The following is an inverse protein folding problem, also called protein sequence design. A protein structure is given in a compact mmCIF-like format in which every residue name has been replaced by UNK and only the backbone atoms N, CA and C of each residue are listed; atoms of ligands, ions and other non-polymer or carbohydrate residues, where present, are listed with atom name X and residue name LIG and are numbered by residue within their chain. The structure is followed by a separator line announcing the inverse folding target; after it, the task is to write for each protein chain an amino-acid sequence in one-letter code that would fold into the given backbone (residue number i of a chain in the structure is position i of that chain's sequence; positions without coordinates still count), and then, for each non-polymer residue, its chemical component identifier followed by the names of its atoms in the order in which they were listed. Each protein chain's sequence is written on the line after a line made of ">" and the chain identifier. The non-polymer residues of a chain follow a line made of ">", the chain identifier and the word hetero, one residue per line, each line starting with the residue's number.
data_IF_366151543223
#
_entry.id   IF_366151543223
#
_cell.length_a   1.000
_cell.length_b   1.000
_cell.length_c   1.000
_cell.angle_alpha   90.00
_cell.angle_beta   90.00
_cell.angle_gamma   90.00
#
_symmetry.space_group_name_H-M   'P 1'
#
loop_
_entity.id
_entity.type
_entity.pdbx_description
1 polymer ?
#
# COMPACT_ATOMS: atom_id res chain seq x y z
N UNK A 1 -17.45 23.31 -16.75
CA UNK A 1 -17.00 22.96 -16.00
C UNK A 1 -16.35 21.76 -15.61
N UNK A 2 -15.09 20.82 -15.66
CA UNK A 2 -14.70 19.60 -15.55
C UNK A 2 -15.82 18.90 -14.32
N UNK A 3 -16.49 18.07 -14.71
CA UNK A 3 -16.82 17.64 -13.65
C UNK A 3 -15.86 16.95 -12.91
N UNK A 4 -15.09 16.45 -11.70
CA UNK A 4 -14.61 15.83 -10.95
C UNK A 4 -15.82 14.15 -10.57
N UNK A 5 -15.69 13.23 -11.05
CA UNK A 5 -16.21 12.02 -10.51
C UNK A 5 -15.47 10.69 -9.89
N UNK A 6 -16.16 10.16 -8.89
CA UNK A 6 -15.05 9.22 -8.36
C UNK A 6 -16.10 7.95 -8.06
N UNK A 7 -15.43 6.37 -8.50
CA UNK A 7 -15.82 5.65 -8.06
C UNK A 7 -15.35 4.73 -7.12
N UNK A 8 -16.45 3.66 -6.77
CA UNK A 8 -15.44 2.48 -6.03
C UNK A 8 -15.83 0.99 -7.21
N UNK A 9 -14.71 0.33 -6.86
CA UNK A 9 -14.30 -1.08 -7.02
C UNK A 9 -14.87 -1.60 -5.78
N UNK A 10 -15.19 -3.03 -5.92
CA UNK A 10 -15.82 -3.84 -4.24
C UNK A 10 -14.38 -4.18 -3.11
N UNK A 11 -13.13 -3.46 -3.73
CA UNK A 11 -11.67 -3.96 -2.77
C UNK A 11 -11.89 -3.31 -1.45
N UNK A 12 -12.65 -1.86 -1.55
CA UNK A 12 -12.19 -1.17 -0.36
C UNK A 12 -13.33 0.37 -0.72
N UNK A 13 -14.41 0.07 -0.16
CA UNK A 13 -15.82 0.64 -0.30
C UNK A 13 -15.56 1.88 0.82
N UNK A 14 -15.32 1.62 1.66
CA UNK A 14 -15.13 2.68 3.19
C UNK A 14 -13.87 3.55 2.63
N UNK A 15 -12.86 3.23 1.75
CA UNK A 15 -11.81 4.12 1.50
C UNK A 15 -12.50 4.90 1.13
N UNK A 16 -13.17 4.37 -0.31
CA UNK A 16 -13.61 5.45 -1.06
C UNK A 16 -14.60 6.61 -0.91
N UNK A 17 -15.36 6.00 0.27
CA UNK A 17 -16.60 6.87 0.72
C UNK A 17 -15.70 8.11 1.63
N UNK A 18 -14.82 7.76 2.86
CA UNK A 18 -13.89 8.81 3.34
C UNK A 18 -13.37 10.23 2.23
N UNK A 19 -12.70 9.37 1.59
CA UNK A 19 -12.56 10.15 0.27
C UNK A 19 -13.07 11.13 -0.49
N UNK A 20 -14.14 10.47 -0.60
CA UNK A 20 -15.40 11.23 -1.04
C UNK A 20 -16.03 12.21 0.28
N UNK A 21 -16.08 12.31 1.01
CA UNK A 21 -15.82 13.02 2.77
C UNK A 21 -15.14 14.15 2.51
N UNK A 22 -13.83 13.73 2.47
CA UNK A 22 -12.82 14.49 2.29
C UNK A 22 -12.46 15.47 1.27
N UNK A 23 -13.20 15.40 0.10
CA UNK A 23 -13.29 16.12 -1.24
C UNK A 23 -14.64 17.11 -1.12
N UNK A 24 -15.73 16.73 -0.29
CA UNK A 24 -17.16 17.04 0.26
C UNK A 24 -17.86 16.99 -1.14
N UNK A 25 -17.48 15.50 -2.24
CA UNK A 25 -17.83 14.92 -2.82
C UNK A 25 -18.96 13.40 -3.02
N UNK A 26 -19.98 13.47 -3.60
CA UNK A 26 -20.87 12.49 -3.30
C UNK A 26 -20.09 11.15 -4.02
N UNK A 27 -19.81 10.08 -3.73
CA UNK A 27 -19.61 9.14 -4.24
C UNK A 27 -20.30 8.46 -5.21
N UNK A 28 -20.12 8.14 -6.46
CA UNK A 28 -21.03 7.73 -7.73
C UNK A 28 -21.16 6.61 -7.85
N UNK A 29 -22.26 6.63 -8.53
CA UNK A 29 -23.26 5.61 -8.42
C UNK A 29 -23.22 4.59 -9.69
N UNK A 30 -22.22 3.28 -9.07
CA UNK A 30 -21.76 2.17 -10.35
C UNK A 30 -22.55 1.05 -8.94
N UNK A 31 -23.39 0.12 -10.57
CA UNK A 31 -23.29 -1.42 -10.26
C UNK A 31 -22.45 -2.22 -10.56
N UNK A 32 -22.16 -2.83 -9.46
CA UNK A 32 -20.90 -3.80 -9.72
C UNK A 32 -21.72 -5.00 -9.17
N UNK A 33 -22.33 -6.53 -10.53
CA UNK A 33 -22.24 -7.80 -10.10
C UNK A 33 -22.00 -9.33 -10.57
N UNK A 34 -22.17 -9.85 -10.23
CA UNK A 34 -21.78 -11.27 -10.61
C UNK A 34 -22.59 -12.36 -11.24
N UNK A 35 -22.41 -12.65 -12.74
CA UNK A 35 -23.39 -13.38 -12.91
C UNK A 35 -23.10 -15.06 -12.64
N UNK A 36 -24.21 -15.89 -12.57
CA UNK A 36 -23.86 -17.30 -11.80
C UNK A 36 -23.06 -17.93 -12.44
N UNK A 37 -22.01 -17.62 -13.68
CA UNK A 37 -20.83 -17.94 -14.39
C UNK A 37 -19.80 -17.32 -13.72
N UNK A 38 -19.56 -16.15 -12.26
CA UNK A 38 -18.70 -15.63 -11.75
C UNK A 38 -18.24 -14.85 -13.00
N UNK A 39 -18.57 -14.43 -14.17
CA UNK A 39 -18.73 -13.13 -14.78
C UNK A 39 -18.54 -11.84 -14.07
N UNK A 40 -17.74 -11.02 -14.24
CA UNK A 40 -18.05 -9.69 -13.69
C UNK A 40 -18.95 -8.67 -14.29
N UNK A 41 -20.17 -8.00 -13.88
CA UNK A 41 -21.10 -6.90 -15.23
C UNK A 41 -20.55 -5.65 -13.92
N UNK A 42 -20.24 -4.78 -15.16
CA UNK A 42 -20.03 -3.58 -14.47
C UNK A 42 -21.06 -2.53 -14.90
N UNK A 43 -22.18 -1.34 -14.65
CA UNK A 43 -22.47 -0.68 -15.22
C UNK A 43 -22.90 1.14 -14.15
N UNK A 44 -22.10 1.91 -14.70
CA UNK A 44 -22.78 3.38 -14.18
C UNK A 44 -24.00 3.81 -14.44
N UNK A 45 -24.52 4.64 -13.24
CA UNK A 45 -25.77 5.21 -13.13
C UNK A 45 -25.96 5.82 -13.15
N UNK A 46 -25.17 6.93 -13.64
CA UNK A 46 -25.58 8.57 -14.18
C UNK A 46 -24.26 8.36 -15.06
N UNK A 47 -24.29 9.58 -15.56
CA UNK A 47 -23.90 9.96 -16.90
C UNK A 47 -22.13 10.95 -16.75
N UNK A 48 -21.18 9.49 -17.36
CA UNK A 48 -19.81 10.26 -17.12
C UNK A 48 -19.27 10.77 -18.01
N UNK A 49 -20.09 11.29 -18.94
CA UNK A 49 -19.43 11.94 -20.47
C UNK A 49 -18.77 13.07 -20.12
N UNK A 50 -17.35 13.83 -20.79
CA UNK A 50 -17.15 14.64 -20.51
C UNK A 50 -15.86 14.91 -19.06
N UNK A 51 -16.73 13.84 -17.92
CA UNK A 51 -15.84 13.98 -16.58
C UNK A 51 -14.72 13.56 -16.35
N UNK A 52 -14.12 13.72 -15.52
CA UNK A 52 -12.58 13.13 -14.73
C UNK A 52 -13.31 12.12 -13.64
N UNK A 53 -12.41 11.19 -14.36
CA UNK A 53 -12.96 10.20 -13.41
C UNK A 53 -11.87 9.90 -12.85
N UNK A 54 -12.21 9.01 -11.78
CA UNK A 54 -11.29 8.81 -10.87
C UNK A 54 -11.82 7.29 -10.05
N UNK A 55 -11.66 6.02 -10.34
CA UNK A 55 -11.80 4.77 -9.73
C UNK A 55 -10.34 4.09 -8.57
N UNK A 56 -11.52 3.76 -7.55
CA UNK A 56 -10.97 3.64 -6.38
C UNK A 56 -10.58 1.98 -6.04
N UNK A 57 -9.58 1.45 -5.95
CA UNK A 57 -9.52 -0.31 -6.30
C UNK A 57 -8.26 -0.46 -6.21
N UNK A 58 -8.02 -0.96 -4.66
CA UNK A 58 -6.56 -1.92 -4.37
C UNK A 58 -6.71 -3.22 -5.03
N UNK A 59 -5.57 -4.16 -5.42
CA UNK A 59 -5.43 -5.17 -6.16
C UNK A 59 -4.94 -6.00 -4.94
N UNK A 60 -5.79 -6.22 -3.71
CA UNK A 60 -5.65 -7.10 -2.36
C UNK A 60 -6.83 -8.80 -3.15
N UNK A 61 -6.85 -9.20 -2.28
CA UNK A 61 -7.33 -10.54 -2.23
C UNK A 61 -8.91 -10.28 -2.26
N UNK A 62 -9.93 -10.45 -3.58
CA UNK A 62 -9.21 -11.57 -4.68
C UNK A 62 -8.75 -10.56 -5.53
N UNK A 63 -7.48 -11.00 -5.68
CA UNK A 63 -6.91 -9.93 -6.13
C UNK A 63 -6.77 -10.50 -8.10
N UNK A 64 -6.98 -11.44 -8.14
CA UNK A 64 -7.62 -11.53 -9.62
C UNK A 64 -8.83 -10.80 -10.16
N UNK A 65 -9.49 -10.86 -9.33
CA UNK A 65 -11.30 -10.23 -9.29
C UNK A 65 -10.71 -9.25 -9.43
N UNK A 66 -10.41 -8.37 -8.35
CA UNK A 66 -10.25 -6.82 -8.38
C UNK A 66 -9.66 -6.24 -9.26
N UNK A 67 -8.46 -7.19 -10.24
CA UNK A 67 -8.00 -6.66 -11.39
C UNK A 67 -9.12 -6.76 -12.51
N UNK A 68 -9.53 -7.87 -12.61
CA UNK A 68 -10.64 -7.81 -14.13
C UNK A 68 -11.80 -6.71 -14.13
N UNK A 69 -12.51 -6.57 -12.94
CA UNK A 69 -13.43 -5.35 -11.74
C UNK A 69 -13.31 -4.33 -12.17
N UNK A 70 -11.56 -3.88 -12.34
CA UNK A 70 -10.73 -2.45 -12.40
C UNK A 70 -10.60 -2.71 -14.39
N UNK A 71 -10.32 -3.54 -14.65
CA UNK A 71 -10.50 -3.28 -16.37
C UNK A 71 -11.65 -3.30 -17.01
N UNK A 72 -12.95 -3.61 -16.28
CA UNK A 72 -14.05 -3.40 -16.88
C UNK A 72 -14.76 -2.21 -17.14
N UNK A 73 -14.61 -1.94 -15.24
CA UNK A 73 -14.89 -0.54 -14.91
C UNK A 73 -13.96 0.29 -15.75
N UNK A 74 -12.59 0.43 -16.66
CA UNK A 74 -12.00 0.89 -16.97
C UNK A 74 -12.69 1.38 -18.77
N UNK A 75 -12.84 -0.01 -19.04
CA UNK A 75 -13.45 -0.39 -20.54
C UNK A 75 -14.49 0.64 -20.72
N UNK A 76 -15.99 0.11 -19.23
CA UNK A 76 -17.34 0.91 -19.36
C UNK A 76 -16.96 2.35 -19.21
N UNK A 77 -15.98 3.48 -19.08
CA UNK A 77 -15.91 4.44 -18.59
C UNK A 77 -15.59 4.67 -19.75
N UNK A 78 -14.38 4.13 -20.25
CA UNK A 78 -14.40 4.60 -22.00
C UNK A 78 -15.21 4.99 -23.08
N UNK A 79 -16.04 3.87 -23.21
CA UNK A 79 -17.36 3.38 -24.08
C UNK A 79 -18.42 4.57 -23.76
N UNK A 80 -18.30 5.44 -22.44
CA UNK A 80 -18.93 6.16 -21.75
C UNK A 80 -18.82 7.41 -21.91
N UNK A 81 -17.64 7.68 -22.85
CA UNK A 81 -17.22 9.03 -23.13
C UNK A 81 -16.34 9.58 -22.25
N UNK A 82 -16.28 9.12 -20.72
CA UNK A 82 -15.00 9.49 -19.84
C UNK A 82 -13.81 10.51 -20.68
N UNK A 83 -13.90 11.59 -19.87
CA UNK A 83 -12.62 12.69 -20.28
C UNK A 83 -11.41 12.07 -20.09
N UNK A 84 -10.90 11.90 -18.65
CA UNK A 84 -10.05 10.98 -18.52
C UNK A 84 -10.88 10.00 -17.42
N UNK A 85 -9.67 8.72 -17.37
CA UNK A 85 -9.74 7.63 -16.47
C UNK A 85 -8.78 7.48 -15.34
N UNK A 86 -8.81 8.09 -14.13
CA UNK A 86 -7.69 8.10 -13.30
C UNK A 86 -7.59 6.54 -12.43
N UNK A 87 -6.79 6.42 -12.37
CA UNK A 87 -7.22 4.83 -11.24
C UNK A 87 -6.29 5.39 -9.97
N UNK A 88 -6.99 5.34 -8.07
CA UNK A 88 -6.70 5.34 -7.45
C UNK A 88 -6.78 3.91 -7.04
N UNK A 89 -5.32 3.52 -6.86
CA UNK A 89 -5.14 2.16 -6.43
C UNK A 89 -4.17 1.85 -5.19
N UNK A 90 -4.64 2.56 -3.70
CA UNK A 90 -3.61 2.46 -2.76
C UNK A 90 -2.78 1.27 -2.13
N UNK A 91 -3.32 -0.35 -3.20
CA UNK A 91 -1.96 -1.31 -3.27
C UNK A 91 -1.97 -1.85 -4.45
N UNK A 92 -0.94 -1.61 -4.99
CA UNK A 92 -0.62 -2.25 -6.55
C UNK A 92 -0.34 -4.08 -6.12
N UNK A 93 -1.25 -4.60 -6.56
CA UNK A 93 -1.08 -6.51 -6.43
C UNK A 93 -0.31 -6.13 -7.93
N UNK A 94 0.72 -7.46 -7.44
CA UNK A 94 1.89 -8.01 -8.20
C UNK A 94 3.00 -7.29 -7.86
N UNK A 95 2.99 -6.37 -7.30
CA UNK A 95 4.03 -5.39 -7.12
C UNK A 95 5.66 -6.40 -6.63
N UNK A 96 5.54 -7.28 -5.97
CA UNK A 96 6.40 -8.16 -5.44
C UNK A 96 6.50 -9.04 -7.05
N UNK A 97 6.45 -8.80 -7.98
CA UNK A 97 7.06 -9.51 -9.28
C UNK A 97 7.12 -8.28 -10.15
N UNK A 98 8.28 -7.28 -10.10
CA UNK A 98 8.89 -6.55 -10.90
C UNK A 98 9.83 -6.97 -11.16
N UNK A 99 10.49 -8.12 -11.79
CA UNK A 99 11.67 -8.50 -12.28
C UNK A 99 11.39 -10.16 -12.18
N UNK A 100 12.17 -10.41 -13.62
CA UNK A 100 12.76 -12.00 -13.20
C UNK A 100 13.73 -12.24 -12.49
N UNK A 101 13.07 -13.30 -11.25
CA UNK A 101 14.17 -14.16 -10.22
C UNK A 101 14.89 -14.75 -11.17
N UNK A 102 14.18 -15.99 -11.88
CA UNK A 102 14.65 -16.90 -12.80
C UNK A 102 14.40 -16.66 -14.22
N UNK A 103 14.74 -17.67 -14.33
CA UNK A 103 14.78 -17.75 -16.95
C UNK A 103 13.43 -18.41 -16.32
N UNK A 104 12.71 -17.58 -17.56
CA UNK A 104 11.17 -18.47 -17.99
C UNK A 104 10.23 -17.63 -16.87
N UNK A 105 10.07 -17.04 -15.61
CA UNK A 105 9.52 -16.23 -14.86
C UNK A 105 8.96 -14.98 -15.63
N UNK A 106 7.41 -14.94 -15.60
CA UNK A 106 7.01 -13.24 -16.08
C UNK A 106 7.60 -11.75 -15.26
N UNK A 107 7.25 -10.79 -15.23
CA UNK A 107 7.63 -9.26 -14.98
C UNK A 107 5.69 -9.04 -15.02
N UNK A 108 5.09 -9.52 -13.90
CA UNK A 108 3.42 -9.54 -13.85
C UNK A 108 3.52 -8.19 -13.31
N UNK A 109 3.86 -7.46 -12.37
CA UNK A 109 3.96 -5.87 -12.40
C UNK A 109 3.95 -5.42 -13.66
N UNK A 110 4.91 -5.32 -14.72
CA UNK A 110 5.04 -5.09 -16.14
C UNK A 110 3.64 -5.06 -16.85
N UNK A 111 3.18 -6.70 -16.55
CA UNK A 111 1.96 -7.00 -17.25
C UNK A 111 0.72 -6.65 -17.19
N UNK A 112 0.82 -6.32 -15.45
CA UNK A 112 -0.90 -5.25 -14.82
C UNK A 112 -0.59 -4.07 -15.79
N UNK A 113 0.68 -3.29 -15.43
CA UNK A 113 0.85 -2.00 -15.86
C UNK A 113 0.54 -1.71 -17.41
N UNK A 114 0.46 -2.93 -18.23
CA UNK A 114 0.77 -2.95 -19.98
C UNK A 114 -1.12 -3.09 -20.20
N UNK A 115 -1.91 -4.05 -19.31
CA UNK A 115 -3.15 -3.99 -19.65
C UNK A 115 -4.33 -2.89 -19.15
N UNK A 116 -3.45 -2.23 -17.74
CA UNK A 116 -4.28 -1.02 -17.39
C UNK A 116 -4.45 0.16 -18.71
N UNK A 117 -3.01 0.45 -19.08
CA UNK A 117 -2.73 1.16 -20.11
C UNK A 117 -3.82 1.02 -21.34
N UNK A 118 -3.76 -0.27 -21.76
CA UNK A 118 -4.58 -1.06 -22.66
C UNK A 118 -5.94 -0.22 -23.09
N UNK A 119 -6.34 -0.76 -21.58
CA UNK A 119 -8.05 -0.93 -21.91
C UNK A 119 -8.30 0.62 -21.75
N UNK A 120 -7.22 1.62 -21.16
CA UNK A 120 -7.96 2.72 -21.20
C UNK A 120 -7.32 3.74 -19.81
N UNK A 121 -6.84 3.33 -18.78
CA UNK A 121 -5.78 4.54 -17.80
C UNK A 121 -5.57 5.44 -18.57
N UNK A 122 -5.43 6.63 -17.81
CA UNK A 122 -4.78 7.84 -17.77
C UNK A 122 -4.03 8.22 -17.34
N UNK A 123 -3.84 7.83 -15.85
CA UNK A 123 -2.93 7.82 -15.01
C UNK A 123 -3.46 6.85 -13.48
N UNK A 124 -2.04 6.64 -12.81
CA UNK A 124 -2.05 5.56 -11.76
C UNK A 124 -1.81 6.72 -10.58
N UNK A 125 -2.49 6.50 -9.62
CA UNK A 125 -2.14 7.16 -8.68
C UNK A 125 -2.03 6.08 -7.30
N UNK A 126 -0.85 5.44 -6.67
CA UNK A 126 -0.37 4.54 -6.09
C UNK A 126 0.31 4.96 -4.45
N UNK A 127 0.11 3.92 -3.73
CA UNK A 127 1.04 3.87 -2.18
C UNK A 127 2.01 2.95 -2.34
N UNK A 128 2.92 3.75 -1.69
CA UNK A 128 4.21 3.16 -1.49
C UNK A 128 4.51 1.30 -2.04
N UNK A 129 4.77 1.32 -3.70
CA UNK A 129 5.23 0.26 -4.45
C UNK A 129 6.17 -0.72 -3.88
N UNK A 130 6.29 -1.89 -4.00
CA UNK A 130 6.98 -2.86 -3.50
C UNK A 130 8.24 -2.35 -3.62
N UNK A 131 8.46 -2.04 -5.29
CA UNK A 131 9.89 -1.33 -6.13
C UNK A 131 9.94 0.13 -7.09
N UNK A 132 10.31 1.36 -6.06
CA UNK A 132 10.05 2.64 -7.42
C UNK A 132 10.18 2.13 -8.37
N UNK A 133 11.06 1.78 -9.29
CA UNK A 133 11.34 1.65 -10.70
C UNK A 133 9.89 0.67 -11.47
N UNK A 134 8.97 0.39 -10.75
CA UNK A 134 7.29 -0.09 -11.27
C UNK A 134 6.90 1.22 -11.69
N UNK A 135 7.32 2.00 -11.23
CA UNK A 135 6.51 3.50 -11.77
C UNK A 135 6.88 3.59 -13.41
N UNK A 136 8.48 3.47 -13.53
CA UNK A 136 8.65 3.14 -15.16
C UNK A 136 8.22 2.06 -16.13
N UNK A 137 7.42 1.26 -15.78
CA UNK A 137 6.54 0.21 -16.39
C UNK A 137 5.46 0.98 -17.11
N UNK A 138 4.92 1.47 -16.90
CA UNK A 138 3.63 2.55 -17.13
C UNK A 138 4.04 3.79 -18.12
N UNK A 139 3.64 4.01 -19.10
CA UNK A 139 3.61 4.89 -20.54
C UNK A 139 3.08 6.02 -20.28
N UNK A 140 2.03 5.86 -19.15
CA UNK A 140 1.06 6.88 -18.56
C UNK A 140 2.07 7.54 -17.07
N UNK A 141 1.36 8.87 -16.55
CA UNK A 141 1.72 9.16 -15.36
C UNK A 141 1.54 8.11 -14.10
N UNK A 142 2.48 8.08 -13.25
CA UNK A 142 2.17 7.63 -11.94
C UNK A 142 2.81 8.36 -10.82
N UNK A 143 1.26 9.03 -9.93
CA UNK A 143 1.70 9.40 -8.81
C UNK A 143 2.08 8.60 -7.66
N UNK A 144 3.20 8.61 -6.96
CA UNK A 144 3.23 7.19 -6.06
C UNK A 144 3.80 7.94 -5.34
N UNK A 145 2.44 7.84 -4.26
CA UNK A 145 2.38 8.31 -2.63
C UNK A 145 3.00 7.92 -2.08
N UNK A 146 3.77 8.23 -0.86
CA UNK A 146 3.95 7.10 0.38
C UNK A 146 2.92 7.61 1.66
N UNK A 147 3.41 6.45 2.44
CA UNK A 147 2.61 7.02 3.82
C UNK A 147 3.44 7.18 4.84
N UNK A 148 4.79 7.33 5.06
CA UNK A 148 6.03 7.44 5.76
C UNK A 148 5.85 8.71 6.68
N UNK A 149 5.23 9.73 6.02
CA UNK A 149 4.69 11.01 7.24
C UNK A 149 3.94 10.73 7.64
N UNK A 150 3.06 9.98 7.62
CA UNK A 150 1.97 9.81 8.51
C UNK A 150 2.09 8.49 9.66
N UNK A 151 2.96 7.84 9.38
CA UNK A 151 3.78 6.94 9.94
C UNK A 151 4.37 7.64 11.10
N UNK A 152 5.25 8.08 10.43
CA UNK A 152 6.33 9.14 11.50
C UNK A 152 5.18 10.53 12.38
N UNK A 153 4.54 10.51 12.20
CA UNK A 153 3.73 11.78 12.92
C UNK A 153 3.05 10.54 14.08
N UNK A 154 3.01 9.65 13.81
CA UNK A 154 2.11 8.58 14.44
C UNK A 154 3.11 8.58 15.75
N UNK A 155 4.50 7.86 15.69
CA UNK A 155 5.45 7.04 16.30
C UNK A 155 5.89 8.70 16.92
N UNK A 156 6.02 9.60 16.36
CA UNK A 156 6.57 10.84 17.66
C UNK A 156 5.32 11.14 18.85
N UNK A 157 4.27 10.94 18.47
CA UNK A 157 3.28 10.78 19.59
C UNK A 157 2.76 9.77 20.47
N UNK A 158 3.85 8.87 19.63
CA UNK A 158 3.94 7.51 21.17
C UNK A 158 5.28 8.11 21.80
N UNK A 159 5.80 8.86 21.59
CA UNK A 159 7.06 9.47 22.54
C UNK A 159 7.81 8.27 23.14
N UNK A 160 8.27 6.88 21.80
CA UNK A 160 9.17 5.91 22.24
C UNK A 160 10.67 6.21 23.04
N UNK A 161 10.53 5.00 23.66
CA UNK A 161 12.26 5.78 24.43
C UNK A 161 13.04 4.80 23.94
N UNK A 162 14.75 4.99 23.89
CA UNK A 162 15.29 4.71 23.16
C UNK A 162 14.95 3.78 21.89
N UNK A 163 14.62 4.32 20.86
CA UNK A 163 14.06 3.58 19.72
C UNK A 163 14.92 3.78 18.98
N UNK A 164 15.06 2.56 17.96
CA UNK A 164 16.11 2.00 16.88
C UNK A 164 14.91 1.38 15.79
N UNK A 165 15.05 1.56 14.79
CA UNK A 165 14.53 1.44 13.80
C UNK A 165 15.41 0.27 13.01
N UNK A 166 14.33 -0.34 12.69
CA UNK A 166 15.38 -1.53 12.27
C UNK A 166 14.31 -2.02 10.97
N UNK A 167 15.47 -2.41 9.70
CA UNK A 167 15.11 -2.84 8.37
C UNK A 167 15.28 -4.59 8.66
N UNK A 168 13.99 -5.52 8.08
CA UNK A 168 14.16 -6.70 8.05
C UNK A 168 14.93 -7.45 7.06
N UNK A 169 15.25 -6.34 6.21
CA UNK A 169 16.52 -7.08 5.39
C UNK A 169 16.70 -6.05 4.49
N UNK A 170 17.84 -6.27 3.33
CA UNK A 170 18.12 -5.12 2.85
C UNK A 170 16.99 -4.55 1.60
N UNK A 171 15.73 -4.72 1.39
CA UNK A 171 15.26 -4.17 0.40
C UNK A 171 14.52 -3.15 0.97
N UNK A 172 15.09 -3.19 2.16
CA UNK A 172 13.88 -1.69 3.08
C UNK A 172 14.96 -0.78 3.99
N UNK A 173 16.26 -1.41 3.64
CA UNK A 173 17.73 -0.12 3.90
C UNK A 173 17.01 1.16 3.95
N UNK A 174 17.03 1.40 2.96
CA UNK A 174 17.05 2.94 2.37
C UNK A 174 15.56 3.84 3.16
N UNK A 175 14.40 3.18 3.16
CA UNK A 175 13.55 3.25 3.78
C UNK A 175 13.75 3.51 5.50
N UNK A 176 13.93 2.90 6.15
CA UNK A 176 14.41 2.78 7.16
C UNK A 176 15.36 3.05 8.01
N UNK A 177 16.61 3.82 7.16
CA UNK A 177 17.38 4.65 7.23
C UNK A 177 16.88 6.19 7.28
N UNK A 178 15.95 6.68 6.46
CA UNK A 178 15.39 8.05 6.57
C UNK A 178 14.16 7.95 7.77
N UNK A 179 13.45 6.65 8.14
CA UNK A 179 13.00 7.00 9.15
C UNK A 179 13.34 7.29 10.12
N UNK A 180 14.62 6.59 10.56
CA UNK A 180 15.79 6.91 11.52
C UNK A 180 16.38 8.47 11.83
N UNK A 181 16.73 9.22 10.67
CA UNK A 181 17.01 10.20 10.58
C UNK A 181 15.79 11.22 11.00
N UNK A 182 14.73 10.59 10.24
CA UNK A 182 13.60 11.93 10.56
C UNK A 182 12.95 11.39 12.59
N UNK A 183 13.12 10.51 12.48
CA UNK A 183 12.65 9.98 14.26
C UNK A 183 14.39 10.63 15.04
N UNK A 184 15.29 10.87 14.31
CA UNK A 184 16.33 11.39 15.17
C UNK A 184 17.16 10.10 16.32
N UNK A 185 17.18 8.48 15.53
CA UNK A 185 17.58 7.22 16.34
C UNK A 185 18.61 6.65 15.46
N UNK A 186 19.39 5.95 16.15
CA UNK A 186 19.70 4.62 15.43
C UNK A 186 18.58 3.72 14.33
N UNK A 187 19.57 3.03 13.34
CA UNK A 187 19.32 2.19 12.55
C UNK A 187 19.84 0.80 12.38
N UNK A 188 18.92 0.20 12.40
CA UNK A 188 19.86 -1.69 12.30
C UNK A 188 19.19 -2.33 11.09
N UNK A 189 19.87 -3.19 10.77
CA UNK A 189 19.53 -3.96 9.32
C UNK A 189 19.81 -5.16 9.41
N UNK A 190 18.68 -6.46 9.58
CA UNK A 190 19.06 -7.93 9.67
C UNK A 190 19.17 -7.89 8.03
N UNK A 191 20.39 -8.70 8.36
CA UNK A 191 20.86 -9.86 7.08
C UNK A 191 20.38 -11.50 6.91
N UNK A 192 19.76 -11.46 6.25
CA UNK A 192 18.91 -13.18 5.91
C UNK A 192 20.14 -13.64 5.08
N UNK A 193 20.90 -14.74 5.31
CA UNK A 193 21.11 -16.25 4.67
C UNK A 193 19.91 -16.43 3.87
N UNK A 194 20.05 -16.74 2.22
CA UNK A 194 18.91 -17.72 1.91
C UNK A 194 19.84 -18.88 1.04
N UNK A 195 19.47 -20.13 1.88
CA UNK A 195 20.63 -21.26 1.67
C UNK A 195 19.51 -21.63 0.59
N UNK A 196 18.24 -21.74 0.59
CA UNK A 196 17.25 -22.35 -0.63
C UNK A 196 15.96 -21.36 -0.69
N UNK A 197 15.33 -21.48 -1.87
CA UNK A 197 13.76 -20.64 -2.02
C UNK A 197 13.17 -21.52 -1.27
N UNK A 198 12.63 -20.54 -0.19
CA UNK A 198 11.51 -20.60 0.56
C UNK A 198 12.33 -21.08 2.17
N UNK A 199 13.74 -21.18 2.22
CA UNK A 199 13.86 -20.79 3.71
C UNK A 199 14.77 -19.87 4.05
N UNK A 200 14.59 -18.83 5.32
CA UNK A 200 15.10 -17.70 5.47
C UNK A 200 15.67 -17.58 7.05
N UNK A 201 16.70 -17.83 7.32
CA UNK A 201 17.13 -17.83 8.49
C UNK A 201 18.04 -16.49 8.77
N UNK A 202 17.74 -15.43 9.73
CA UNK A 202 17.90 -14.28 10.27
C UNK A 202 19.71 -14.78 10.92
N UNK A 203 20.74 -14.22 9.99
CA UNK A 203 22.24 -14.65 10.36
C UNK A 203 22.48 -13.57 10.92
N UNK A 204 22.51 -12.25 10.76
CA UNK A 204 23.29 -11.01 11.65
C UNK A 204 22.56 -9.95 11.82
N UNK A 205 22.65 -9.14 12.55
CA UNK A 205 21.82 -7.86 12.78
C UNK A 205 23.26 -7.23 12.87
N UNK A 206 23.00 -6.29 11.84
CA UNK A 206 24.26 -4.63 12.07
C UNK A 206 23.43 -3.66 12.40
N UNK A 207 24.00 -3.05 13.45
CA UNK A 207 23.69 -2.09 14.55
C UNK A 207 23.17 -2.70 15.90
N UNK A 208 23.24 -1.78 16.78
CA UNK A 208 23.04 -1.90 18.26
C UNK A 208 21.59 -2.00 18.23
N UNK A 209 20.98 -2.83 19.27
CA UNK A 209 19.74 -2.86 19.73
C UNK A 209 19.33 -3.57 21.19
N UNK A 210 20.09 -3.61 21.98
CA UNK A 210 20.33 -3.98 23.26
C UNK A 210 19.82 -2.89 23.56
N UNK A 211 18.71 -3.51 25.10
CA UNK A 211 17.87 -2.21 26.11
C UNK A 211 17.24 -0.94 24.67
N UNK A 212 17.21 -1.33 23.88
CA UNK A 212 16.59 -0.45 22.84
C UNK A 212 15.38 -0.86 22.61
N UNK A 213 14.21 -0.01 22.34
CA UNK A 213 13.16 -0.52 21.61
C UNK A 213 12.91 -0.45 20.03
N UNK A 214 12.43 -1.44 19.39
CA UNK A 214 12.36 -1.41 17.67
C UNK A 214 11.55 -1.45 17.63
N UNK A 215 11.84 -0.25 16.47
CA UNK A 215 10.67 0.36 15.04
C UNK A 215 10.85 -0.70 14.23
N UNK A 216 10.57 -1.99 13.17
CA UNK A 216 10.25 -2.62 12.41
C UNK A 216 9.59 -1.92 11.53
N UNK A 217 10.05 -1.20 10.23
CA UNK A 217 9.58 -0.67 9.13
C UNK A 217 9.25 -1.71 7.55
N UNK A 218 8.52 -1.88 6.99
CA UNK A 218 8.10 -2.66 6.08
C UNK A 218 6.95 -2.15 4.80
N UNK A 219 7.08 -2.08 3.90
CA UNK A 219 6.15 -2.10 2.81
C UNK A 219 4.82 -2.75 2.87
N UNK A 220 4.94 -3.92 3.60
CA UNK A 220 3.61 -4.56 3.61
C UNK A 220 3.59 -5.67 4.15
N UNK A 221 3.09 -6.48 5.24
CA UNK A 221 2.94 -7.43 5.56
C UNK A 221 1.49 -8.38 5.17
N UNK A 222 2.66 -9.60 4.79
CA UNK A 222 1.37 -10.73 4.28
C UNK A 222 1.77 -11.82 5.41
N UNK A 223 1.90 -13.05 5.03
CA UNK A 223 2.00 -13.96 6.41
C UNK A 223 2.45 -13.60 7.77
N UNK A 224 2.91 -12.16 8.24
CA UNK A 224 3.23 -12.28 9.19
C UNK A 224 4.61 -12.89 9.34
N UNK A 225 5.20 -13.74 9.06
CA UNK A 225 6.16 -14.77 9.85
C UNK A 225 7.57 -14.02 9.47
N UNK A 226 7.90 -13.21 8.46
CA UNK A 226 9.20 -12.16 8.57
C UNK A 226 9.28 -11.28 10.08
N UNK A 227 8.47 -11.22 10.07
CA UNK A 227 8.05 -9.73 11.24
C UNK A 227 8.73 -10.43 12.94
N UNK A 228 8.03 -11.87 12.96
CA UNK A 228 7.71 -12.24 14.40
C UNK A 228 8.99 -12.74 14.39
N UNK A 229 10.08 -13.81 13.40
CA UNK A 229 11.35 -14.25 13.07
C UNK A 229 11.93 -12.88 13.70
N UNK A 230 11.66 -11.70 13.40
CA UNK A 230 12.26 -10.38 13.57
C UNK A 230 12.77 -10.28 14.67
N UNK A 231 11.15 -9.76 15.42
CA UNK A 231 11.49 -9.63 16.44
C UNK A 231 11.73 -10.72 17.82
N UNK A 232 11.74 -11.72 17.47
CA UNK A 232 12.09 -13.21 18.27
C UNK A 232 14.00 -13.10 18.16
N UNK A 233 14.24 -12.42 17.25
CA UNK A 233 15.58 -12.30 16.58
C UNK A 233 16.15 -10.88 18.04
N UNK A 234 15.54 -9.96 17.53
CA UNK A 234 15.79 -8.36 18.51
C UNK A 234 15.68 -9.20 19.96
N UNK A 235 14.77 -9.72 20.38
CA UNK A 235 14.37 -10.16 21.77
C UNK A 235 15.79 -11.09 22.41
N UNK A 236 16.09 -11.71 21.21
CA UNK A 236 17.47 -12.56 22.04
C UNK A 236 18.39 -11.56 21.99
N UNK A 237 18.40 -10.94 21.16
CA UNK A 237 19.46 -9.77 21.73
C UNK A 237 19.46 -8.59 22.66
N UNK A 238 18.74 -8.76 23.53
CA UNK A 238 18.24 -7.75 24.53
C UNK A 238 17.25 -6.81 24.49
N UNK A 239 16.84 -6.65 23.32
CA UNK A 239 15.85 -5.44 22.67
C UNK A 239 14.41 -5.61 23.56
N UNK A 240 13.93 -4.31 23.86
CA UNK A 240 12.69 -4.27 24.35
C UNK A 240 11.49 -4.48 23.40
N UNK A 241 10.42 -4.80 23.51
CA UNK A 241 9.18 -4.96 22.94
C UNK A 241 9.19 -4.51 21.57
N UNK A 242 8.83 -4.82 20.43
CA UNK A 242 8.77 -3.99 18.98
C UNK A 242 7.55 -3.42 18.86
N UNK A 243 8.00 -2.27 18.05
CA UNK A 243 6.83 -1.05 16.87
C UNK A 243 6.83 -2.06 15.90
N UNK A 244 5.51 -2.50 14.97
CA UNK A 244 5.65 -2.71 13.85
C UNK A 244 5.07 -1.71 12.83
N UNK A 245 5.58 -1.10 12.07
CA UNK A 245 5.09 -0.09 11.06
C UNK A 245 5.10 -0.80 9.50
N UNK A 246 4.11 -0.61 8.74
CA UNK A 246 4.14 -1.12 7.43
C UNK A 246 2.73 0.03 6.56
N UNK A 247 2.72 0.07 5.18
CA UNK A 247 2.00 0.88 4.47
C UNK A 247 0.67 -0.33 4.41
N UNK A 248 1.04 -1.69 3.55
CA UNK A 248 -0.21 -2.31 3.54
C UNK A 248 0.07 -3.86 4.04
N UNK A 249 -1.41 -3.85 4.46
CA UNK A 249 -1.84 -4.99 5.86
C UNK A 249 -2.24 -5.45 5.11
N UNK A 250 -1.74 -6.74 3.88
CA UNK A 250 -2.29 -7.85 3.18
C UNK A 250 -2.61 -9.57 4.31
N UNK A 251 -2.27 -9.46 4.90
CA UNK A 251 -2.71 -10.37 6.29
C UNK A 251 -3.23 -11.80 5.79
N UNK A 252 -2.64 -12.36 5.00
CA UNK A 252 -2.61 -14.01 4.70
C UNK A 252 -2.94 -14.83 5.45
N UNK A 253 -3.35 -16.41 4.93
CA UNK A 253 -3.22 -17.11 6.08
C UNK A 253 -3.42 -17.02 7.97
N UNK A 254 -2.70 -17.15 8.48
CA UNK A 254 -2.90 -16.22 10.22
C UNK A 254 -1.80 -15.57 10.38
N UNK A 255 -1.50 -14.66 9.60
CA UNK A 255 -1.16 -13.26 9.90
C UNK A 255 -0.95 -12.60 11.14
N UNK A 256 -2.65 -12.02 11.29
CA UNK A 256 -3.28 -11.85 12.28
C UNK A 256 -2.86 -12.26 13.77
N UNK A 257 -2.81 -13.58 13.87
CA UNK A 257 -2.98 -14.35 15.05
C UNK A 257 -1.34 -14.17 15.20
N UNK A 258 -0.33 -14.29 14.71
CA UNK A 258 0.89 -14.36 14.21
C UNK A 258 1.39 -12.87 15.01
N UNK A 259 0.86 -12.29 14.46
CA UNK A 259 1.25 -10.24 15.04
C UNK A 259 0.89 -10.34 16.29
N UNK A 260 -0.29 -11.09 16.76
CA UNK A 260 -0.95 -10.77 18.56
C UNK A 260 0.05 -11.90 18.78
N UNK A 261 1.76 -11.51 18.49
CA UNK A 261 3.30 -11.62 19.94
C UNK A 261 3.60 -10.72 20.82
N UNK A 262 3.47 -11.68 21.79
CA UNK A 262 3.76 -10.99 23.26
C UNK A 262 4.65 -9.83 23.47
N UNK A 263 5.95 -10.18 22.77
CA UNK A 263 6.94 -9.02 22.14
C UNK A 263 6.59 -8.31 20.86
N UNK A 264 5.40 -7.85 20.24
CA UNK A 264 4.84 -6.82 19.72
C UNK A 264 4.16 -5.98 20.04
N UNK A 265 4.39 -4.65 20.76
CA UNK A 265 3.56 -4.09 21.08
C UNK A 265 2.62 -3.37 20.10
N UNK A 266 2.65 -3.18 19.12
CA UNK A 266 1.58 -2.31 18.15
C UNK A 266 2.37 -2.68 16.80
N UNK A 267 1.08 -3.32 15.90
CA UNK A 267 1.13 -2.84 14.42
C UNK A 267 0.35 -1.56 13.93
N UNK A 268 1.20 -0.75 13.11
CA UNK A 268 0.56 0.13 12.81
C UNK A 268 0.38 -0.22 11.20
N UNK A 269 -0.54 -0.15 10.42
CA UNK A 269 -0.82 0.07 8.93
C UNK A 269 -1.86 1.28 8.70
N UNK A 270 -1.81 1.00 7.43
CA UNK A 270 -2.68 2.09 6.54
C UNK A 270 -4.30 1.16 5.97
N UNK A 271 -5.19 2.26 5.80
CA UNK A 271 -6.39 1.26 5.15
C UNK A 271 -6.00 1.17 3.80
N UNK A 272 -5.12 1.14 3.07
CA UNK A 272 -4.94 0.92 1.37
C UNK A 272 -5.41 -0.41 1.31
N UNK A 273 -5.42 -1.32 2.16
CA UNK A 273 -6.32 -2.82 2.45
C UNK A 273 -7.61 -2.55 2.97
N UNK A 274 -8.48 -3.30 2.82
CA UNK A 274 -9.54 -3.60 3.35
C UNK A 274 -9.51 -4.74 4.35
N UNK A 275 -9.47 -4.34 5.83
CA UNK A 275 -9.28 -4.76 7.43
C UNK A 275 -10.60 -5.03 7.96
N UNK A 276 -10.52 -6.06 7.76
CA UNK A 276 -11.83 -6.06 8.47
C UNK A 276 -12.04 -6.36 10.32
N UNK A 277 -13.40 -5.69 10.32
CA UNK A 277 -13.26 -5.11 12.16
C UNK A 277 -13.03 -5.92 13.17
N UNK A 278 -13.02 -6.92 13.15
CA UNK A 278 -12.67 -8.01 14.15
C UNK A 278 -10.62 -8.30 14.17
N UNK A 279 -10.27 -7.01 14.36
CA UNK A 279 -8.41 -7.17 14.69
C UNK A 279 -8.81 -7.00 16.32
N UNK A 280 -7.41 -6.92 16.52
CA UNK A 280 -6.94 -6.91 18.24
C UNK A 280 -6.64 -5.32 18.50
N UNK A 281 -6.76 -5.07 19.65
CA UNK A 281 -6.53 -3.49 19.86
C UNK A 281 -4.87 -3.44 19.55
N UNK A 282 -4.02 -4.27 19.34
CA UNK A 282 -2.70 -4.39 19.21
C UNK A 282 -2.44 -3.29 17.60
N UNK A 283 -3.53 -3.97 16.66
CA UNK A 283 -3.13 -3.20 15.23
C UNK A 283 -4.01 -1.81 15.55
N UNK A 284 -3.24 -0.83 14.42
CA UNK A 284 -3.87 0.61 14.37
C UNK A 284 -3.70 0.73 13.17
N UNK A 285 -5.15 1.32 11.91
CA UNK A 285 -5.26 1.61 11.00
C UNK A 285 -5.12 3.22 11.00
N UNK A 286 -4.10 4.00 10.07
CA UNK A 286 -4.35 5.19 9.36
C UNK A 286 -4.64 5.31 8.58
N UNK A 287 -5.78 6.74 8.53
CA UNK A 287 -6.70 7.00 7.15
C UNK A 287 -6.12 7.07 6.08
N UNK A 288 -5.84 6.91 5.25
CA UNK A 288 -5.14 7.21 3.46
C UNK A 288 -6.00 8.27 2.77
N UNK A 289 -7.48 8.47 3.38
CA UNK A 289 -8.25 9.23 2.64
C UNK A 289 -7.81 10.78 2.65
N UNK A 290 -7.41 11.54 3.80
CA UNK A 290 -6.81 12.84 3.57
C UNK A 290 -5.49 12.84 2.62
N UNK A 291 -4.78 12.04 2.46
CA UNK A 291 -3.62 11.99 1.83
C UNK A 291 -4.12 11.81 0.33
N UNK A 292 -5.09 10.75 -0.02
CA UNK A 292 -5.38 10.54 -1.24
C UNK A 292 -6.39 11.89 -1.58
N UNK A 293 -7.42 12.09 -1.21
CA UNK A 293 -8.42 13.64 -1.14
C UNK A 293 -7.04 14.69 -1.74
N UNK A 294 -5.81 14.69 -1.16
CA UNK A 294 -4.94 16.23 -1.35
C UNK A 294 -4.60 16.06 -2.56
N UNK A 295 -3.89 14.79 -2.53
CA UNK A 295 -3.36 14.50 -4.53
C UNK A 295 -4.93 14.43 -5.49
N UNK A 296 -6.15 14.14 -5.43
CA UNK A 296 -6.61 14.53 -6.44
C UNK A 296 -7.09 15.80 -6.48
N UNK A 297 -7.20 16.56 -5.28
CA UNK A 297 -7.32 18.06 -5.28
C UNK A 297 -6.48 18.93 -6.49
N UNK A 298 -4.98 18.52 -5.97
CA UNK A 298 -3.75 18.68 -6.98
C UNK A 298 -3.76 18.50 -8.25
N UNK A 299 -4.03 16.85 -8.37
CA UNK A 299 -3.94 16.81 -9.74
C UNK A 299 -5.64 17.64 -10.74
N UNK A 300 -6.38 17.68 -9.88
CA UNK A 300 -7.69 18.19 -10.81
C UNK A 300 -7.10 19.80 -10.87
N UNK A 301 -6.62 20.54 -9.95
CA UNK A 301 -6.00 21.79 -10.43
C UNK A 301 -5.07 22.06 -10.65
N UNK A 302 -4.15 20.81 -11.42
CA UNK A 302 -2.83 21.54 -11.73
C UNK A 302 -1.84 21.35 -11.13
N UNK A 303 -1.91 21.42 -9.91
CA UNK A 303 -0.80 21.52 -8.89
C UNK A 303 0.14 20.42 -8.65
N UNK A 304 1.47 20.85 -7.98
CA UNK A 304 2.57 19.70 -8.16
C UNK A 304 2.21 18.69 -7.05
N UNK A 305 1.99 17.87 -7.35
CA UNK A 305 2.37 16.71 -6.10
C UNK A 305 3.15 16.58 -5.44
N UNK A 306 4.37 17.01 -5.60
CA UNK A 306 5.93 16.96 -5.00
C UNK A 306 5.44 17.85 -3.16
N UNK A 307 4.72 18.64 -3.39
CA UNK A 307 4.05 19.18 -2.26
C UNK A 307 3.54 18.38 -1.05
N UNK A 308 3.31 17.30 -1.60
CA UNK A 308 2.69 16.47 -0.11
C UNK A 308 3.75 15.30 0.31
N UNK A 309 5.21 15.38 -0.16
CA UNK A 309 5.94 14.91 0.66
C UNK A 309 6.89 15.79 1.28
N UNK A 310 6.81 15.95 2.63
CA UNK A 310 7.64 16.86 3.49
C UNK A 310 8.90 16.05 4.11
N UNK A 311 9.23 14.82 3.90
CA UNK A 311 10.41 13.78 4.07
C UNK A 311 11.52 14.32 3.00
N UNK A 312 10.69 14.87 1.95
CA UNK A 312 11.50 14.18 0.37
C UNK A 312 11.15 12.88 -0.09
N UNK A 313 11.43 13.28 -1.29
CA UNK A 313 11.33 11.20 -2.07
C UNK A 313 12.34 10.40 -2.05
#
# INVERSE_FOLDING_TARGET
>A
MQKVKIFSGTSNQRLAEELCKELDLPLGNVTISRLQSGEIHVSYQESIRTCDVFIVQSLSHPVNEHLIETLIMIDAAKRASAKTINIVMPYYGYARQERKSAPREPISAKLVADVLTTVGANRIITVDLHADPIQGFFDIPVDHLTALDMIIEYLRGKKIKNPVVVSPDAGRATTAEKLAGLLDCPFAIMIKNRPAHNQSEITHIIGDVEDMTPIIIEDLIDTGSTIVNVVEALKKKGAHDSYICATHGLFSANALEKLNHPNIREVVITDTIAIDEAHTDKFVVLPMSPLLATAIKIITEGGSIATLFKAGT
#
